data_IF_698333284076
#
_entry.id   IF_698333284076
#
_cell.length_a   1.000
_cell.length_b   1.000
_cell.length_c   1.000
_cell.angle_alpha   90.00
_cell.angle_beta   90.00
_cell.angle_gamma   90.00
#
_symmetry.space_group_name_H-M   'P 1'
#
loop_
_entity.id
_entity.type
_entity.pdbx_description
1 polymer ?
#
# COMPACT_ATOMS: atom_id res chain seq x y z
N UNK A 1 34.96 -7.56 -30.19
CA UNK A 1 33.75 -6.16 -31.08
C UNK A 1 34.14 -5.28 -29.08
N UNK A 2 32.65 -6.56 -28.42
CA UNK A 2 32.47 -5.51 -27.32
C UNK A 2 33.63 -5.23 -26.25
N UNK A 3 34.35 -5.91 -26.06
CA UNK A 3 35.56 -5.16 -25.28
C UNK A 3 36.40 -4.33 -25.60
N UNK A 4 36.34 -3.94 -27.08
CA UNK A 4 36.85 -2.57 -27.89
C UNK A 4 36.02 -1.86 -27.87
N UNK A 5 34.65 -2.19 -27.42
CA UNK A 5 34.08 -1.05 -27.32
C UNK A 5 33.68 -0.51 -25.55
N UNK A 6 35.05 -0.76 -24.61
CA UNK A 6 34.75 -0.30 -23.68
C UNK A 6 34.14 -1.08 -22.42
N UNK A 7 33.77 -2.78 -22.93
CA UNK A 7 32.97 -3.29 -22.00
C UNK A 7 33.67 -4.36 -21.41
N UNK A 8 33.71 -4.74 -19.91
CA UNK A 8 34.29 -6.37 -19.50
C UNK A 8 33.32 -7.20 -19.12
N UNK A 9 33.75 -8.38 -20.16
CA UNK A 9 33.14 -9.24 -20.61
C UNK A 9 33.22 -10.46 -20.31
N UNK A 10 32.58 -11.55 -19.04
CA UNK A 10 33.16 -12.73 -19.08
C UNK A 10 31.89 -13.41 -20.17
N UNK A 11 32.63 -14.88 -19.88
CA UNK A 11 31.85 -15.81 -21.39
C UNK A 11 31.95 -17.23 -20.30
N UNK A 12 30.19 -17.51 -20.88
CA UNK A 12 30.49 -19.02 -20.55
C UNK A 12 30.16 -20.09 -22.15
N UNK A 13 30.17 -21.45 -21.67
CA UNK A 13 29.98 -22.15 -22.86
C UNK A 13 28.49 -22.65 -22.60
N UNK A 14 27.71 -22.95 -21.66
CA UNK A 14 26.78 -23.36 -20.96
C UNK A 14 25.96 -22.55 -20.20
N UNK A 15 24.63 -22.65 -19.89
CA UNK A 15 23.85 -21.75 -18.94
C UNK A 15 23.92 -22.26 -17.53
N UNK A 16 24.67 -23.44 -16.65
CA UNK A 16 24.89 -23.73 -15.41
C UNK A 16 25.91 -22.80 -15.00
N UNK A 17 27.20 -22.69 -15.92
CA UNK A 17 28.02 -22.00 -15.73
C UNK A 17 28.03 -20.37 -15.71
N UNK A 18 26.75 -20.22 -16.62
CA UNK A 18 26.24 -18.55 -16.60
C UNK A 18 25.44 -18.27 -15.10
N UNK A 19 25.08 -19.29 -14.68
CA UNK A 19 24.00 -19.35 -13.32
C UNK A 19 25.12 -19.56 -12.55
N UNK A 20 26.13 -20.33 -12.48
CA UNK A 20 27.03 -19.69 -11.35
C UNK A 20 28.03 -18.73 -11.38
N UNK A 21 28.66 -18.02 -12.27
CA UNK A 21 29.04 -16.32 -12.33
C UNK A 21 28.57 -15.67 -11.77
N UNK A 22 26.59 -15.55 -12.49
CA UNK A 22 25.71 -14.60 -11.78
C UNK A 22 25.08 -14.59 -10.43
N UNK A 23 25.71 -15.68 -9.60
CA UNK A 23 25.70 -15.64 -8.61
C UNK A 23 27.12 -15.20 -7.30
N UNK A 24 28.08 -15.34 -7.79
CA UNK A 24 29.91 -15.01 -7.08
C UNK A 24 30.01 -13.69 -8.00
N UNK A 25 29.47 -12.91 -8.94
CA UNK A 25 30.26 -11.76 -9.15
C UNK A 25 28.73 -11.02 -9.41
N UNK A 26 28.84 -9.49 -9.48
CA UNK A 26 28.02 -8.28 -10.18
C UNK A 26 27.99 -8.37 -11.44
N UNK A 27 27.20 -8.22 -12.67
CA UNK A 27 26.88 -8.12 -13.85
C UNK A 27 26.12 -6.84 -13.81
N UNK A 28 25.96 -6.26 -14.98
CA UNK A 28 25.24 -5.60 -15.02
C UNK A 28 24.08 -5.49 -15.98
N UNK A 29 24.57 -6.80 -16.67
CA UNK A 29 23.94 -7.30 -18.26
C UNK A 29 24.20 -8.33 -18.55
N UNK A 30 23.22 -9.69 -18.87
CA UNK A 30 23.34 -10.98 -19.63
C UNK A 30 23.01 -11.04 -21.03
N UNK A 31 23.94 -11.19 -21.49
CA UNK A 31 23.55 -12.02 -23.18
C UNK A 31 23.47 -13.20 -23.12
N UNK A 32 22.44 -13.70 -23.48
CA UNK A 32 21.62 -15.40 -23.38
C UNK A 32 21.12 -15.99 -24.84
N UNK A 33 22.18 -16.51 -25.20
CA UNK A 33 21.85 -17.81 -26.25
C UNK A 33 20.76 -18.48 -25.52
N UNK A 34 19.18 -18.78 -26.33
CA UNK A 34 18.16 -19.88 -26.33
C UNK A 34 18.73 -21.13 -26.61
N UNK A 35 19.58 -21.21 -27.46
CA UNK A 35 19.86 -22.89 -28.10
C UNK A 35 21.39 -22.98 -26.91
N UNK A 36 21.47 -23.12 -26.50
CA UNK A 36 23.13 -24.20 -25.73
C UNK A 36 22.62 -25.54 -25.24
N UNK A 37 24.56 -26.28 -25.29
CA UNK A 37 24.34 -27.51 -24.51
C UNK A 37 23.64 -27.47 -23.31
N UNK A 38 22.81 -28.37 -22.84
CA UNK A 38 22.61 -29.10 -21.25
C UNK A 38 21.53 -28.26 -21.13
N UNK A 39 21.28 -27.11 -19.82
CA UNK A 39 20.26 -26.08 -19.77
C UNK A 39 20.31 -24.86 -20.96
N UNK A 40 18.65 -25.17 -21.12
CA UNK A 40 18.37 -23.98 -22.37
C UNK A 40 18.51 -22.51 -21.78
N UNK A 41 18.13 -21.71 -22.76
CA UNK A 41 17.70 -20.37 -22.59
C UNK A 41 16.54 -19.55 -21.45
N UNK A 42 15.87 -20.25 -21.77
CA UNK A 42 14.60 -19.89 -20.97
C UNK A 42 14.81 -20.43 -19.77
N UNK A 43 15.34 -21.83 -19.18
CA UNK A 43 15.74 -22.50 -18.31
C UNK A 43 16.73 -21.43 -17.41
N UNK A 44 17.89 -21.23 -18.01
CA UNK A 44 18.71 -20.84 -17.09
C UNK A 44 17.87 -19.52 -16.93
N UNK A 45 17.49 -17.92 -17.71
CA UNK A 45 16.84 -17.32 -17.83
C UNK A 45 15.80 -17.15 -16.60
N UNK A 46 14.87 -18.09 -16.11
CA UNK A 46 14.15 -18.31 -14.91
C UNK A 46 14.99 -18.46 -13.59
N UNK A 47 16.15 -19.25 -14.08
CA UNK A 47 17.13 -19.26 -12.51
C UNK A 47 17.73 -18.38 -12.24
N UNK A 48 18.68 -17.60 -13.57
CA UNK A 48 18.92 -16.10 -12.65
C UNK A 48 18.18 -15.12 -12.43
N UNK A 49 16.97 -15.06 -12.88
CA UNK A 49 15.79 -13.91 -13.01
C UNK A 49 15.46 -14.43 -11.09
N UNK A 50 15.23 -15.78 -10.99
CA UNK A 50 15.34 -16.22 -9.48
C UNK A 50 16.44 -15.77 -7.92
N UNK A 51 17.43 -15.73 -8.67
CA UNK A 51 18.78 -15.43 -7.89
C UNK A 51 18.59 -13.68 -8.10
N UNK A 52 18.84 -13.22 -8.95
CA UNK A 52 18.98 -11.42 -9.03
C UNK A 52 17.59 -11.27 -10.40
N UNK A 53 16.45 -10.80 -9.92
CA UNK A 53 15.16 -10.28 -10.67
C UNK A 53 15.55 -8.92 -11.45
N UNK A 54 16.59 -7.73 -10.71
CA UNK A 54 16.78 -6.70 -11.80
C UNK A 54 17.75 -6.62 -12.21
N UNK A 55 18.29 -7.99 -12.51
CA UNK A 55 19.34 -8.29 -13.70
C UNK A 55 18.87 -8.42 -14.91
N UNK A 56 19.25 -7.05 -15.97
CA UNK A 56 19.01 -7.12 -17.16
C UNK A 56 19.31 -8.20 -17.97
N UNK A 57 18.31 -9.26 -18.64
CA UNK A 57 19.28 -10.01 -19.76
C UNK A 57 18.62 -9.96 -21.28
N UNK A 58 19.34 -10.10 -22.44
CA UNK A 58 18.87 -10.03 -23.64
C UNK A 58 19.01 -11.20 -23.99
N UNK A 59 17.91 -11.80 -25.03
CA UNK A 59 17.84 -13.23 -25.34
C UNK A 59 17.82 -13.11 -26.44
N UNK A 60 18.92 -14.42 -27.07
CA UNK A 60 19.18 -14.34 -28.27
C UNK A 60 18.95 -15.77 -28.75
N UNK A 61 18.22 -15.46 -30.03
CA UNK A 61 17.59 -16.63 -30.51
C UNK A 61 17.83 -17.40 -32.45
N UNK A 62 17.62 -18.03 -32.69
CA UNK A 62 17.27 -18.36 -34.16
C UNK A 62 15.36 -18.69 -34.63
N UNK A 63 14.64 -18.68 -33.73
CA UNK A 63 13.10 -18.67 -33.35
C UNK A 63 12.89 -17.72 -33.85
N UNK A 64 11.72 -17.33 -34.47
CA UNK A 64 10.67 -16.58 -34.56
C UNK A 64 9.60 -16.73 -34.22
N UNK A 65 9.30 -17.81 -33.58
CA UNK A 65 8.17 -18.85 -32.49
C UNK A 65 7.46 -17.30 -31.63
N UNK A 66 5.85 -17.06 -31.73
CA UNK A 66 5.41 -16.40 -31.14
C UNK A 66 5.73 -16.56 -29.57
N UNK A 67 5.47 -18.06 -29.44
CA UNK A 67 4.91 -18.48 -28.19
C UNK A 67 6.46 -18.44 -27.29
N UNK A 68 7.66 -18.29 -27.82
CA UNK A 68 8.78 -18.36 -27.29
C UNK A 68 9.09 -16.56 -26.63
N UNK A 69 8.48 -15.38 -28.33
CA UNK A 69 8.96 -14.12 -27.23
C UNK A 69 7.41 -14.25 -26.57
N UNK A 70 6.79 -14.36 -26.57
CA UNK A 70 5.47 -14.42 -25.17
C UNK A 70 6.36 -14.95 -23.52
N UNK A 71 6.47 -15.82 -23.56
CA UNK A 71 7.41 -16.55 -22.21
C UNK A 71 8.45 -15.90 -22.02
N UNK A 72 9.27 -15.39 -23.07
CA UNK A 72 10.77 -14.35 -22.91
C UNK A 72 10.29 -13.09 -22.10
N UNK A 73 9.13 -12.35 -22.39
CA UNK A 73 8.43 -11.32 -22.21
C UNK A 73 8.08 -11.82 -21.00
N UNK A 74 7.22 -12.66 -20.58
CA UNK A 74 6.72 -13.07 -19.07
C UNK A 74 7.37 -13.40 -18.17
N UNK A 75 8.78 -13.18 -18.31
CA UNK A 75 10.18 -13.98 -17.51
C UNK A 75 10.76 -12.13 -17.33
N UNK A 76 10.13 -11.19 -17.93
CA UNK A 76 10.63 -9.64 -18.01
C UNK A 76 12.17 -9.69 -18.32
N UNK A 77 12.59 -10.48 -19.45
CA UNK A 77 13.57 -9.95 -20.54
C UNK A 77 13.58 -8.25 -20.50
N UNK A 78 15.13 -7.46 -20.92
CA UNK A 78 15.21 -6.46 -21.41
C UNK A 78 15.19 -6.08 -22.63
N UNK A 79 15.56 -6.99 -23.46
CA UNK A 79 15.60 -7.09 -24.91
C UNK A 79 15.72 -8.43 -25.09
N UNK A 80 15.20 -8.82 -26.60
CA UNK A 80 15.45 -10.04 -27.21
C UNK A 80 15.55 -9.37 -29.05
N UNK A 81 16.90 -10.69 -29.92
CA UNK A 81 17.55 -10.16 -30.48
C UNK A 81 17.30 -11.90 -31.26
N UNK A 82 17.02 -11.64 -32.68
CA UNK A 82 17.14 -12.76 -33.43
C UNK A 82 18.33 -12.77 -34.30
N UNK A 83 18.67 -14.58 -34.69
CA UNK A 83 20.35 -14.34 -35.10
C UNK A 83 19.00 -14.94 -36.99
N UNK A 84 20.68 -14.04 -38.06
CA UNK A 84 21.47 -13.83 -38.05
C UNK A 84 21.26 -12.46 -37.20
N UNK A 85 22.64 -11.60 -36.43
CA UNK A 85 22.83 -11.06 -35.48
C UNK A 85 23.98 -10.43 -35.96
N UNK A 86 24.03 -8.80 -36.47
CA UNK A 86 25.13 -7.80 -36.78
C UNK A 86 25.89 -7.49 -34.95
N UNK A 87 26.87 -7.42 -34.93
CA UNK A 87 27.33 -7.32 -34.05
C UNK A 87 27.10 -6.05 -33.41
N UNK A 88 26.94 -4.93 -34.29
CA UNK A 88 25.93 -3.24 -33.62
C UNK A 88 24.80 -4.16 -33.46
N UNK A 89 24.19 -4.92 -34.09
CA UNK A 89 22.76 -4.64 -33.07
C UNK A 89 23.34 -5.50 -31.70
N UNK A 90 23.59 -5.96 -31.59
CA UNK A 90 24.31 -6.76 -30.40
C UNK A 90 24.75 -4.87 -29.01
N UNK A 91 25.60 -3.98 -29.66
CA UNK A 91 26.36 -3.27 -29.36
C UNK A 91 25.01 -2.16 -28.82
N UNK A 92 24.42 -1.86 -29.73
CA UNK A 92 22.90 -0.88 -29.54
C UNK A 92 22.16 -1.66 -29.02
N UNK A 93 22.01 -2.48 -28.24
CA UNK A 93 20.79 -3.14 -27.62
C UNK A 93 21.16 -3.25 -25.97
N UNK A 94 22.32 -3.49 -26.00
CA UNK A 94 23.45 -3.31 -24.75
C UNK A 94 23.53 -1.95 -24.32
N UNK A 95 23.82 -0.94 -25.20
CA UNK A 95 23.59 0.41 -24.90
C UNK A 95 22.34 1.06 -24.74
N UNK A 96 21.16 0.70 -24.94
CA UNK A 96 20.12 0.95 -24.73
C UNK A 96 19.79 0.15 -23.21
N UNK A 97 19.46 -1.24 -23.10
CA UNK A 97 19.56 -1.47 -21.96
C UNK A 97 20.25 -0.80 -20.51
N UNK A 98 21.67 -0.62 -20.72
CA UNK A 98 22.78 -0.31 -19.81
C UNK A 98 22.70 1.49 -19.60
N UNK A 99 22.15 2.34 -20.92
CA UNK A 99 21.99 3.68 -20.34
C UNK A 99 20.52 4.01 -20.15
N UNK A 100 19.40 3.02 -20.44
CA UNK A 100 18.33 4.09 -19.89
C UNK A 100 18.25 3.16 -18.40
N UNK A 101 18.53 2.50 -18.59
CA UNK A 101 19.37 2.27 -16.51
C UNK A 101 19.71 3.58 -16.20
N UNK A 102 20.96 4.27 -16.40
CA UNK A 102 21.44 5.04 -16.03
C UNK A 102 20.92 6.32 -16.26
N UNK A 103 20.01 6.58 -17.35
CA UNK A 103 19.55 7.59 -17.97
C UNK A 103 18.17 7.94 -16.95
N UNK A 104 17.34 6.45 -16.48
CA UNK A 104 16.18 7.19 -15.48
C UNK A 104 16.82 7.56 -14.13
N UNK A 105 17.97 6.58 -13.38
CA UNK A 105 18.08 6.91 -12.72
C UNK A 105 18.93 8.94 -12.08
N UNK A 106 19.56 9.35 -13.68
CA UNK A 106 19.71 10.83 -14.14
C UNK A 106 18.68 11.68 -14.07
N UNK A 107 17.40 10.80 -14.43
CA UNK A 107 16.30 11.47 -14.17
C UNK A 107 15.44 11.85 -13.08
N UNK A 108 15.62 10.61 -12.60
CA UNK A 108 14.61 10.59 -11.48
C UNK A 108 15.35 11.79 -10.16
N UNK A 109 17.22 12.03 -10.21
CA UNK A 109 18.27 13.07 -9.21
C UNK A 109 17.87 13.80 -9.93
N UNK A 110 17.31 14.31 -10.48
CA UNK A 110 17.54 15.69 -11.81
C UNK A 110 16.11 16.28 -11.14
N UNK A 111 15.05 15.32 -11.41
CA UNK A 111 14.08 15.76 -11.08
C UNK A 111 13.55 15.87 -9.89
N UNK A 112 14.10 15.00 -9.10
CA UNK A 112 13.04 15.62 -7.51
C UNK A 112 14.52 16.51 -6.87
N UNK A 113 15.08 17.05 -7.24
CA UNK A 113 16.36 18.39 -6.94
C UNK A 113 15.79 19.55 -7.45
N UNK A 114 15.23 19.29 -8.68
CA UNK A 114 14.28 20.49 -8.95
C UNK A 114 12.56 20.83 -8.38
N UNK A 115 12.41 19.49 -7.79
CA UNK A 115 11.15 19.70 -7.20
C UNK A 115 11.41 19.63 -5.65
N UNK A 116 12.57 19.54 -5.18
CA UNK A 116 12.75 19.63 -3.26
C UNK A 116 12.42 20.70 -2.99
N UNK A 117 12.86 21.82 -3.66
CA UNK A 117 12.48 23.24 -3.32
C UNK A 117 11.05 23.90 -3.27
N UNK A 118 10.42 23.15 -3.76
CA UNK A 118 9.04 23.57 -4.25
C UNK A 118 8.05 22.80 -3.32
N UNK A 119 8.56 21.20 -3.17
CA UNK A 119 7.93 20.58 -2.02
C UNK A 119 8.22 21.34 -0.63
N UNK A 120 9.71 21.92 -0.37
CA UNK A 120 9.89 22.30 1.12
C UNK A 120 8.78 23.53 1.22
N UNK A 121 8.70 24.65 -0.15
CA UNK A 121 7.97 26.30 -0.21
C UNK A 121 6.33 25.64 0.19
N UNK A 122 6.00 24.09 -0.85
CA UNK A 122 4.61 24.09 -0.47
C UNK A 122 4.44 23.61 1.02
N UNK A 123 5.13 22.58 1.90
CA UNK A 123 5.46 22.47 2.73
C UNK A 123 5.40 23.88 4.34
N UNK A 124 5.66 24.99 3.86
CA UNK A 124 5.98 26.24 4.44
C UNK A 124 4.59 26.91 4.09
N UNK A 125 4.09 26.66 3.06
CA UNK A 125 2.84 27.35 2.90
C UNK A 125 1.31 26.61 2.76
N UNK A 126 1.66 25.40 3.20
CA UNK A 126 0.27 24.66 3.28
C UNK A 126 -0.52 25.40 4.66
N UNK A 127 -1.84 25.75 4.06
CA UNK A 127 -2.77 25.99 4.94
C UNK A 127 -4.61 24.90 4.78
N UNK A 128 -4.19 24.28 4.14
CA UNK A 128 -5.85 23.68 3.64
C UNK A 128 -5.35 22.29 3.57
N UNK A 129 -6.25 20.98 3.84
CA UNK A 129 -6.07 19.55 3.93
C UNK A 129 -5.59 19.42 2.51
N UNK A 130 -6.13 19.69 1.63
CA UNK A 130 -5.98 19.19 0.08
C UNK A 130 -4.65 19.90 -0.61
N UNK A 131 -3.45 20.97 0.12
CA UNK A 131 -2.33 20.99 0.15
C UNK A 131 -1.29 20.06 0.78
N UNK A 132 -1.54 19.51 1.54
CA UNK A 132 -1.19 18.58 2.50
C UNK A 132 -1.70 17.00 2.04
N UNK A 133 -2.64 16.95 1.21
CA UNK A 133 -2.68 16.02 0.51
C UNK A 133 -1.89 15.36 -0.86
N UNK A 134 -1.63 16.90 -1.19
CA UNK A 134 -0.51 17.03 -2.03
C UNK A 134 0.66 16.81 -2.36
N UNK A 135 0.72 17.17 -0.99
CA UNK A 135 2.36 16.99 -0.99
C UNK A 135 2.54 16.07 -0.27
N UNK A 136 1.51 15.21 0.71
CA UNK A 136 1.90 13.62 0.78
C UNK A 136 2.05 12.48 -0.05
N UNK A 137 1.23 12.99 -1.48
CA UNK A 137 1.16 12.16 -2.62
C UNK A 137 2.36 12.29 -2.98
N UNK A 138 2.95 13.41 -2.89
CA UNK A 138 4.57 13.85 -3.87
C UNK A 138 5.15 12.89 -3.05
N UNK A 139 5.24 12.96 -2.02
CA UNK A 139 6.92 12.38 -1.12
C UNK A 139 6.65 11.16 -1.10
N UNK A 140 5.11 10.32 -1.23
CA UNK A 140 5.18 8.91 -1.63
C UNK A 140 5.59 8.41 -2.88
N UNK A 141 5.17 9.15 -4.08
CA UNK A 141 5.78 8.73 -5.02
C UNK A 141 7.01 8.86 -5.21
N UNK A 142 8.03 9.85 -4.85
CA UNK A 142 9.37 10.04 -5.06
C UNK A 142 9.94 8.79 -3.76
N UNK A 143 9.58 7.90 -2.51
CA UNK A 143 9.74 7.00 -1.98
C UNK A 143 10.13 6.15 -2.59
N UNK A 144 8.72 5.72 -3.79
CA UNK A 144 8.49 4.51 -4.52
C UNK A 144 9.82 4.62 -5.85
N UNK A 145 9.54 5.46 -6.44
CA UNK A 145 10.75 5.89 -7.26
C UNK A 145 12.11 5.60 -7.01
N UNK A 146 12.44 6.13 -5.81
CA UNK A 146 14.23 6.16 -5.24
C UNK A 146 13.81 4.54 -4.89
N UNK A 147 12.90 3.39 -4.47
CA UNK A 147 13.47 2.27 -3.77
C UNK A 147 13.51 1.38 -5.40
N UNK A 148 12.52 1.78 -6.36
CA UNK A 148 12.77 1.04 -7.67
C UNK A 148 14.26 1.51 -8.35
N UNK A 149 14.14 2.57 -7.78
CA UNK A 149 16.13 2.60 -8.43
C UNK A 149 17.07 2.80 -7.46
N UNK A 150 16.92 2.17 -6.52
CA UNK A 150 17.66 1.85 -5.25
C UNK A 150 18.80 3.45 -4.90
N UNK A 151 18.33 4.43 -5.03
CA UNK A 151 18.80 5.83 -4.50
C UNK A 151 19.12 6.01 -3.30
N UNK A 152 19.88 5.20 -2.24
CA UNK A 152 20.03 5.41 -0.65
C UNK A 152 20.49 6.56 -0.29
N UNK A 153 21.29 7.87 -1.23
CA UNK A 153 21.43 8.87 -0.74
C UNK A 153 20.62 9.98 -0.53
N UNK A 154 19.39 9.60 -1.81
CA UNK A 154 18.48 10.88 -2.27
C UNK A 154 17.14 10.48 -1.09
N UNK A 155 17.08 9.28 -0.59
CA UNK A 155 16.31 8.08 0.50
C UNK A 155 16.27 9.11 1.89
N UNK A 156 17.60 9.46 2.54
CA UNK A 156 18.42 10.11 3.36
C UNK A 156 17.42 11.70 3.27
N UNK A 157 17.57 12.34 2.34
CA UNK A 157 17.08 13.77 2.22
C UNK A 157 15.19 13.92 1.80
N UNK A 158 14.81 12.83 1.85
CA UNK A 158 13.48 12.73 1.63
C UNK A 158 12.97 12.46 3.03
N UNK A 159 13.49 11.20 3.32
CA UNK A 159 13.23 11.03 4.92
C UNK A 159 13.25 12.90 5.85
N UNK A 160 13.84 13.15 5.74
CA UNK A 160 14.56 14.79 6.51
C UNK A 160 12.69 15.29 6.38
N UNK A 161 13.05 16.29 4.94
CA UNK A 161 11.64 16.08 3.99
C UNK A 161 9.97 15.96 4.73
N UNK A 162 9.98 14.42 4.78
CA UNK A 162 8.85 13.77 5.40
C UNK A 162 8.55 14.28 6.73
N UNK A 163 10.09 13.96 7.38
CA UNK A 163 10.16 14.57 8.91
C UNK A 163 9.26 15.94 9.03
N UNK A 164 9.91 16.94 8.50
CA UNK A 164 9.44 17.91 8.22
C UNK A 164 8.17 18.70 7.99
N UNK A 165 8.06 17.86 7.05
CA UNK A 165 6.26 17.84 6.88
C UNK A 165 5.41 17.23 7.71
N UNK A 166 5.60 16.38 8.19
CA UNK A 166 4.82 15.69 9.56
C UNK A 166 4.83 16.22 10.93
N UNK A 167 5.76 16.96 10.81
CA UNK A 167 5.62 17.92 11.94
C UNK A 167 4.65 19.16 11.86
N UNK A 168 5.06 19.95 10.84
CA UNK A 168 4.19 20.89 10.27
C UNK A 168 2.63 20.20 10.24
N UNK A 169 2.29 18.88 9.47
CA UNK A 169 0.95 18.46 8.99
C UNK A 169 0.66 18.01 10.94
N UNK A 170 1.21 17.99 11.91
CA UNK A 170 0.77 17.77 12.96
C UNK A 170 -0.07 19.07 13.94
N UNK A 171 1.08 20.12 13.79
CA UNK A 171 0.28 21.32 14.03
C UNK A 171 -0.53 21.51 13.34
N UNK A 172 -0.86 21.64 12.00
CA UNK A 172 -2.30 21.84 10.96
C UNK A 172 -3.44 21.30 11.50
N UNK A 173 -3.36 19.90 12.06
CA UNK A 173 -4.04 18.95 12.77
C UNK A 173 -4.71 19.70 13.76
N UNK A 174 -3.81 20.02 14.48
CA UNK A 174 -3.86 20.25 15.89
C UNK A 174 -4.79 21.37 16.28
N UNK A 175 -4.41 22.56 15.14
CA UNK A 175 -4.95 23.93 15.21
C UNK A 175 -6.87 23.89 14.58
N UNK A 176 -6.55 23.08 13.58
CA UNK A 176 -7.71 22.63 12.69
C UNK A 176 -8.93 21.45 13.26
N UNK A 177 -8.41 20.28 13.41
CA UNK A 177 -9.67 19.07 13.97
C UNK A 177 -10.71 19.72 14.94
N UNK A 178 -10.66 20.43 15.87
CA UNK A 178 -11.86 20.58 16.64
C UNK A 178 -12.60 21.73 15.96
N UNK A 179 -12.35 22.30 14.63
CA UNK A 179 -13.32 22.86 14.05
C UNK A 179 -14.06 21.87 12.76
N UNK A 180 -13.49 21.00 12.70
CA UNK A 180 -13.54 20.11 11.83
C UNK A 180 -15.08 19.05 12.39
N UNK A 181 -15.07 18.99 13.73
CA UNK A 181 -16.06 18.23 14.54
C UNK A 181 -17.52 19.09 14.22
N UNK A 182 -17.46 20.30 14.00
CA UNK A 182 -18.94 21.20 14.06
C UNK A 182 -18.87 21.93 12.44
N UNK A 183 -17.95 21.97 11.31
CA UNK A 183 -18.64 22.94 10.60
C UNK A 183 -18.59 21.83 9.29
N UNK A 184 -19.43 22.19 8.10
CA UNK A 184 -19.66 21.46 7.02
C UNK A 184 -18.53 21.68 6.03
N UNK A 185 -17.90 22.87 5.82
CA UNK A 185 -16.70 22.84 4.98
C UNK A 185 -15.53 22.11 5.33
N UNK A 186 -15.11 21.32 5.62
CA UNK A 186 -14.23 20.36 5.91
C UNK A 186 -13.55 19.15 5.20
N UNK A 187 -12.17 18.22 5.68
CA UNK A 187 -11.97 17.30 5.07
C UNK A 187 -13.19 16.12 5.34
N UNK A 188 -13.64 15.32 4.43
CA UNK A 188 -13.84 14.05 4.63
C UNK A 188 -13.18 13.29 5.63
N UNK A 189 -13.99 13.21 6.69
CA UNK A 189 -13.88 12.72 7.50
C UNK A 189 -13.85 11.07 7.93
N UNK A 190 -13.92 10.01 8.58
CA UNK A 190 -13.76 8.80 8.71
C UNK A 190 -15.31 8.62 8.76
N UNK A 191 -15.81 9.19 9.06
CA UNK A 191 -17.67 9.26 9.31
C UNK A 191 -18.36 9.49 7.96
N UNK A 192 -17.57 10.07 7.25
CA UNK A 192 -18.35 10.14 5.44
C UNK A 192 -17.98 9.58 4.69
N UNK A 193 -16.95 8.57 4.48
CA UNK A 193 -16.16 8.05 3.66
C UNK A 193 -17.85 6.94 2.95
N UNK A 194 -18.66 6.48 3.50
CA UNK A 194 -19.66 5.92 3.01
C UNK A 194 -20.83 7.12 1.95
N UNK A 195 -20.74 7.62 3.02
CA UNK A 195 -22.01 8.76 2.24
C UNK A 195 -21.46 9.75 1.14
N UNK A 196 -19.70 9.94 0.76
CA UNK A 196 -18.99 10.50 -0.48
C UNK A 196 -18.99 9.28 -1.13
N UNK A 197 -18.44 8.29 -0.47
CA UNK A 197 -17.75 7.13 -1.96
C UNK A 197 -18.91 5.82 -2.19
N UNK A 198 -19.90 5.18 -1.31
CA UNK A 198 -20.57 4.29 -1.85
C UNK A 198 -21.86 4.35 -1.88
N UNK A 199 -22.45 5.73 -0.84
CA UNK A 199 -24.28 5.68 -1.14
C UNK A 199 -24.17 6.36 -2.97
N UNK A 200 -23.39 7.49 -3.61
CA UNK A 200 -24.02 7.34 -5.18
C UNK A 200 -23.77 6.47 -5.82
N UNK A 201 -23.44 5.63 -5.50
CA UNK A 201 -22.88 4.50 -6.08
C UNK A 201 -24.27 3.65 -6.17
N UNK A 202 -24.48 3.49 -4.86
CA UNK A 202 -25.60 2.42 -4.63
C UNK A 202 -27.18 3.20 -5.09
N UNK A 203 -26.79 4.34 -5.32
CA UNK A 203 -28.57 5.42 -6.03
C UNK A 203 -28.47 4.95 -7.14
N UNK A 204 -27.38 4.92 -7.82
CA UNK A 204 -27.07 4.68 -9.15
C UNK A 204 -27.20 3.26 -9.43
N UNK A 205 -27.75 2.51 -8.80
CA UNK A 205 -27.85 0.85 -8.88
C UNK A 205 -26.61 0.47 -8.79
N UNK A 206 -25.31 1.14 -8.81
CA UNK A 206 -24.29 -0.30 -9.19
C UNK A 206 -23.92 -1.25 -8.01
N UNK A 207 -23.47 -2.15 -8.71
CA UNK A 207 -22.49 -3.16 -7.02
C UNK A 207 -21.10 -2.85 -6.67
N UNK A 208 -21.66 -2.62 -5.34
CA UNK A 208 -20.93 -1.92 -4.49
C UNK A 208 -19.73 -2.66 -3.69
N UNK A 209 -18.28 -2.70 -3.62
CA UNK A 209 -17.84 -3.83 -2.61
C UNK A 209 -17.17 -2.26 -1.93
N UNK A 210 -17.24 -2.27 -0.71
CA UNK A 210 -16.52 -1.32 0.63
C UNK A 210 -15.29 -2.23 1.46
N UNK A 211 -14.34 -2.17 0.62
CA UNK A 211 -13.21 -3.15 0.77
C UNK A 211 -12.55 -2.35 2.21
N UNK A 212 -12.63 -2.47 3.59
CA UNK A 212 -11.73 -1.56 4.29
C UNK A 212 -10.39 -2.79 4.56
N UNK A 213 -9.03 -1.60 4.35
CA UNK A 213 -8.04 -2.28 5.11
C UNK A 213 -7.55 -1.40 6.14
N UNK A 214 -7.51 -2.27 6.72
CA UNK A 214 -6.87 -2.25 8.06
C UNK A 214 -5.62 -1.77 8.77
N UNK A 215 -5.24 -0.68 8.74
CA UNK A 215 -3.94 -0.03 9.21
C UNK A 215 -3.49 0.05 7.45
N UNK A 216 -3.95 0.13 6.44
CA UNK A 216 -3.52 0.46 5.23
C UNK A 216 -2.78 1.77 5.09
N UNK A 217 -1.71 1.62 5.09
CA UNK A 217 -1.21 3.16 4.73
C UNK A 217 -1.31 3.57 2.59
N UNK A 218 -1.28 5.31 2.48
CA UNK A 218 -1.02 5.27 1.11
C UNK A 218 0.12 4.87 0.00
N UNK A 219 1.21 4.99 0.76
CA UNK A 219 2.54 4.36 0.25
C UNK A 219 2.47 3.17 0.05
N UNK A 220 1.66 1.69 0.68
CA UNK A 220 1.51 0.43 0.43
C UNK A 220 0.59 -0.13 -0.79
N UNK A 221 -0.54 1.00 -0.91
CA UNK A 221 -1.30 1.07 -1.78
C UNK A 221 -0.83 1.34 -2.83
N UNK A 222 -0.30 2.31 -2.86
CA UNK A 222 0.29 2.90 -4.29
C UNK A 222 1.66 1.65 -4.66
N UNK A 223 1.90 1.51 -3.77
CA UNK A 223 3.13 0.09 -4.19
C UNK A 223 2.12 -0.92 -4.59
N UNK A 224 1.16 -1.52 -4.26
CA UNK A 224 -0.30 -2.01 -5.31
C UNK A 224 -0.92 -1.97 -6.44
N UNK A 225 -0.58 -0.49 -6.72
CA UNK A 225 -1.69 0.22 -7.58
C UNK A 225 -1.03 -0.05 -9.11
N UNK A 226 -0.34 -0.57 -9.42
CA UNK A 226 0.13 -1.29 -10.85
C UNK A 226 -0.88 -2.64 -10.96
N UNK A 227 -0.72 -3.58 -9.78
CA UNK A 227 -1.36 -4.96 -9.72
C UNK A 227 -2.87 -4.65 -9.80
N UNK A 228 -3.64 -3.73 -9.57
CA UNK A 228 -4.92 -3.07 -9.16
C UNK A 228 -5.34 -2.34 -10.97
N UNK A 229 -4.07 -1.56 -11.32
CA UNK A 229 -5.19 -1.07 -12.32
C UNK A 229 -5.00 -2.07 -13.79
N UNK A 230 -4.56 -3.33 -13.49
CA UNK A 230 -4.45 -4.76 -14.45
C UNK A 230 -6.48 -5.14 -14.36
N UNK A 231 -6.89 -4.54 -13.62
CA UNK A 231 -8.70 -4.74 -13.52
C UNK A 231 -9.53 -3.47 -13.24
N UNK A 232 -8.80 -2.61 -12.75
CA UNK A 232 -9.59 -1.63 -12.18
C UNK A 232 -9.38 0.08 -12.95
N UNK A 233 -9.83 0.91 -13.59
CA UNK A 233 -9.61 1.97 -13.34
C UNK A 233 -9.77 2.88 -12.20
N UNK A 234 -8.81 3.46 -11.65
CA UNK A 234 -8.71 3.60 -10.03
C UNK A 234 -8.76 5.24 -10.20
N UNK A 235 -9.02 5.89 -9.32
CA UNK A 235 -9.39 7.60 -8.90
C UNK A 235 -8.99 7.27 -7.42
N UNK A 236 -8.33 8.13 -7.04
CA UNK A 236 -7.58 8.48 -5.63
C UNK A 236 -8.24 9.84 -4.90
N UNK A 237 -9.13 9.00 -4.09
CA UNK A 237 -9.95 10.45 -2.95
C UNK A 237 -8.98 10.75 -1.82
N UNK A 238 -9.36 11.95 -0.92
CA UNK A 238 -8.25 12.11 0.06
C UNK A 238 -9.47 11.80 1.19
N UNK A 239 -9.29 11.71 2.33
CA UNK A 239 -9.98 11.71 3.23
C UNK A 239 -9.45 11.47 4.67
N UNK A 240 -9.38 12.11 6.26
CA UNK A 240 -8.41 12.19 7.10
C UNK A 240 -9.59 11.40 8.24
N UNK A 241 -8.57 10.20 8.95
CA UNK A 241 -9.65 9.38 10.12
C UNK A 241 -9.39 10.48 10.81
N UNK A 242 -10.45 10.24 11.58
CA UNK A 242 -10.80 10.75 13.05
C UNK A 242 -9.88 10.33 14.27
N UNK A 243 -9.57 11.35 15.01
CA UNK A 243 -8.90 11.19 16.44
C UNK A 243 -9.17 10.42 17.45
N UNK A 244 -9.02 9.74 18.16
CA UNK A 244 -7.81 8.86 17.85
C UNK A 244 -7.60 7.95 16.32
N UNK A 245 -6.69 7.81 15.68
CA UNK A 245 -6.59 7.18 14.48
C UNK A 245 -6.59 5.73 14.81
N UNK A 246 -7.31 4.95 15.08
CA UNK A 246 -7.57 3.46 15.96
C UNK A 246 -9.08 3.18 15.55
N UNK A 247 -8.44 1.82 15.14
CA UNK A 247 -9.59 0.91 14.35
C UNK A 247 -10.96 1.38 15.96
N UNK A 248 -11.30 1.16 17.07
CA UNK A 248 -12.22 1.26 17.47
C UNK A 248 -12.57 2.57 17.21
N UNK A 249 -12.68 3.63 17.04
CA UNK A 249 -13.18 5.02 16.47
C UNK A 249 -13.21 4.76 15.11
N UNK A 250 -12.07 4.65 14.29
CA UNK A 250 -12.39 4.96 12.84
C UNK A 250 -13.10 4.70 12.20
N UNK A 251 -12.66 3.10 12.29
CA UNK A 251 -14.24 2.18 11.63
C UNK A 251 -14.99 1.83 12.30
N UNK A 252 -15.44 1.53 13.45
CA UNK A 252 -16.71 2.41 13.62
C UNK A 252 -17.33 3.26 12.81
N UNK A 253 -16.56 4.61 13.01
CA UNK A 253 -16.76 5.73 12.39
C UNK A 253 -16.93 5.34 10.85
N UNK A 254 -16.71 4.76 10.15
CA UNK A 254 -16.76 3.90 8.63
C UNK A 254 -18.03 3.37 8.37
N UNK A 255 -18.72 2.28 9.59
CA UNK A 255 -19.42 1.47 9.13
C UNK A 255 -20.85 2.00 9.81
N UNK A 256 -20.42 3.05 10.96
CA UNK A 256 -21.85 3.69 11.49
C UNK A 256 -22.23 5.46 10.62
N UNK A 257 -21.10 5.93 10.01
CA UNK A 257 -21.31 7.45 9.46
C UNK A 257 -21.80 8.48 10.53
N UNK A 258 -20.73 8.35 11.83
CA UNK A 258 -21.37 8.63 12.92
C UNK A 258 -20.06 9.04 13.26
N UNK A 259 -19.95 10.62 14.21
CA UNK A 259 -18.86 10.87 14.82
C UNK A 259 -18.97 10.03 16.19
N UNK A 260 -17.61 9.82 17.29
CA UNK A 260 -17.52 9.27 18.38
C UNK A 260 -19.02 9.43 19.22
N UNK A 261 -19.24 10.95 19.69
CA UNK A 261 -20.12 11.14 20.57
C UNK A 261 -21.56 11.12 20.09
N UNK A 262 -21.92 11.31 18.78
CA UNK A 262 -23.13 10.88 18.13
C UNK A 262 -23.45 9.47 17.98
N UNK A 263 -22.37 8.84 17.83
CA UNK A 263 -22.40 7.08 17.83
C UNK A 263 -22.59 7.18 19.43
N UNK A 264 -21.96 7.04 20.37
CA UNK A 264 -21.97 6.80 21.87
C UNK A 264 -23.73 7.06 22.53
N UNK A 265 -24.28 7.90 21.63
CA UNK A 265 -25.77 8.06 22.10
C UNK A 265 -26.69 7.50 21.37
N UNK A 266 -26.08 7.39 20.08
CA UNK A 266 -27.13 6.26 19.15
C UNK A 266 -27.48 4.93 19.46
N UNK A 267 -25.92 4.31 20.15
CA UNK A 267 -25.52 2.65 20.35
C UNK A 267 -25.28 2.74 21.83
N UNK A 268 -26.04 3.05 23.12
CA UNK A 268 -25.76 3.56 24.11
C UNK A 268 -25.46 1.53 24.78
N UNK A 269 -26.44 0.46 24.26
CA UNK A 269 -26.31 -0.56 24.77
C UNK A 269 -25.34 -1.04 24.22
N UNK A 270 -24.84 -0.86 22.77
CA UNK A 270 -23.77 -2.02 22.61
C UNK A 270 -22.52 -1.10 22.54
N UNK A 271 -22.42 -0.45 23.27
CA UNK A 271 -21.11 0.22 23.81
C UNK A 271 -21.24 0.24 24.96
N UNK A 272 -21.71 -0.31 25.98
CA UNK A 272 -21.53 -0.75 27.39
C UNK A 272 -21.36 -2.86 27.15
N UNK A 273 -21.94 -2.95 26.27
CA UNK A 273 -21.61 -4.32 25.95
C UNK A 273 -20.36 -4.70 25.66
N UNK A 274 -19.98 -3.79 24.20
CA UNK A 274 -18.48 -3.87 23.94
C UNK A 274 -17.24 -3.61 25.17
N UNK A 275 -17.64 -3.14 25.99
CA UNK A 275 -16.98 -2.23 27.34
C UNK A 275 -16.43 -3.57 28.51
N UNK A 276 -17.45 -3.93 28.55
CA UNK A 276 -17.70 -4.96 29.64
C UNK A 276 -17.41 -6.50 29.23
N UNK A 277 -17.31 -6.84 28.15
CA UNK A 277 -16.55 -7.87 27.33
C UNK A 277 -15.11 -7.46 27.43
N UNK A 278 -14.37 -8.28 27.75
CA UNK A 278 -12.70 -7.97 26.92
C UNK A 278 -12.44 -8.30 25.37
N UNK A 279 -13.68 -8.19 24.91
CA UNK A 279 -13.80 -8.34 23.53
C UNK A 279 -13.22 -7.41 22.70
N UNK A 280 -13.24 -7.71 21.13
CA UNK A 280 -12.63 -6.35 20.31
C UNK A 280 -13.96 -5.25 20.28
N UNK A 281 -13.42 -4.03 20.33
CA UNK A 281 -14.69 -2.65 20.44
C UNK A 281 -15.12 -3.06 19.16
N UNK A 282 -14.85 -3.79 18.25
CA UNK A 282 -15.28 -4.17 16.80
C UNK A 282 -16.35 -4.98 16.74
N UNK A 283 -17.16 -5.38 16.77
CA UNK A 283 -18.11 -6.28 16.90
C UNK A 283 -18.99 -6.52 16.18
N UNK A 284 -19.34 -5.25 16.69
CA UNK A 284 -21.09 -4.91 15.89
C UNK A 284 -20.96 -4.55 14.41
N UNK A 285 -19.82 -4.02 13.85
CA UNK A 285 -19.72 -3.01 12.34
C UNK A 285 -20.72 -3.49 11.69
N UNK A 286 -21.44 -5.05 11.64
CA UNK A 286 -22.21 -5.21 10.82
C UNK A 286 -23.75 -4.16 10.77
N UNK A 287 -24.26 -4.50 12.25
CA UNK A 287 -24.93 -3.68 12.55
C UNK A 287 -25.13 -2.20 13.11
N UNK A 288 -23.89 -1.75 13.02
CA UNK A 288 -23.69 -0.28 12.59
C UNK A 288 -23.76 0.50 10.51
N UNK A 289 -23.36 -0.74 9.78
CA UNK A 289 -23.81 -0.54 8.75
C UNK A 289 -25.22 -0.67 8.23
N UNK A 290 -25.79 -1.58 8.84
CA UNK A 290 -27.53 -1.72 8.76
C UNK A 290 -28.19 -0.37 9.43
N UNK A 291 -27.97 0.28 10.30
CA UNK A 291 -28.53 1.03 10.80
C UNK A 291 -27.90 2.39 9.78
N UNK A 292 -26.39 2.75 9.27
CA UNK A 292 -26.86 3.81 8.16
C UNK A 292 -27.22 3.66 7.36
N UNK A 293 -27.48 2.28 6.73
CA UNK A 293 -27.93 2.08 5.14
C UNK A 293 -29.19 2.88 5.23
N UNK A 294 -29.79 2.21 6.59
CA UNK A 294 -31.41 2.69 6.93
C UNK A 294 -31.54 4.33 7.03
N UNK A 295 -30.03 4.90 7.69
CA UNK A 295 -30.60 6.18 8.19
C UNK A 295 -30.80 7.30 6.48
N UNK A 296 -29.61 6.55 5.75
CA UNK A 296 -29.64 7.20 4.21
C UNK A 296 -30.84 6.77 3.37
N UNK A 297 -31.36 5.39 3.71
CA UNK A 297 -32.82 5.60 2.94
C UNK A 297 -32.59 4.03 1.64
N UNK A 298 -31.43 3.50 2.00
CA UNK A 298 -30.82 2.65 1.33
C UNK A 298 -30.87 1.10 1.94
N UNK A 299 -32.05 0.74 2.83
CA UNK A 299 -32.17 -0.19 3.77
C UNK A 299 -33.28 -1.30 2.57
N UNK A 300 -33.11 -1.22 1.72
CA UNK A 300 -34.29 -1.93 0.38
C UNK A 300 -32.63 -2.58 -0.01
N UNK A 301 -31.53 -2.18 -0.21
CA UNK A 301 -30.23 -2.74 -0.75
C UNK A 301 -30.01 -3.83 0.14
N UNK A 302 -29.52 -4.98 -0.74
CA UNK A 302 -29.11 -6.52 -0.40
C UNK A 302 -27.65 -6.25 0.01
N UNK A 303 -27.49 -6.50 1.44
CA UNK A 303 -25.83 -6.38 1.78
C UNK A 303 -25.60 -7.93 2.55
N UNK A 304 -24.18 -7.96 2.54
CA UNK A 304 -23.37 -8.86 2.97
C UNK A 304 -22.33 -8.46 3.59
N UNK A 305 -21.68 -8.77 4.95
CA UNK A 305 -20.69 -8.13 5.45
C UNK A 305 -20.13 -9.32 6.05
N UNK A 306 -18.88 -9.21 5.73
CA UNK A 306 -17.62 -10.56 6.16
C UNK A 306 -16.24 -9.46 6.67
N UNK A 307 -15.92 -9.97 8.13
CA UNK A 307 -14.65 -9.75 8.42
C UNK A 307 -13.43 -10.66 8.43
N UNK A 308 -11.97 -10.54 7.95
CA UNK A 308 -11.35 -11.39 7.34
C UNK A 308 -9.70 -11.28 8.16
N UNK A 309 -9.33 -12.59 9.23
CA UNK A 309 -8.39 -12.15 10.31
C UNK A 309 -7.49 -13.31 9.39
N UNK A 310 -7.60 -14.79 9.27
CA UNK A 310 -7.25 -15.34 8.83
C UNK A 310 -6.90 -15.70 7.65
N UNK A 311 -6.24 -16.54 6.90
CA UNK A 311 -5.73 -16.44 5.55
C UNK A 311 -7.03 -17.99 5.15
N UNK A 312 -6.98 -18.63 5.49
CA UNK A 312 -7.92 -19.72 5.57
C UNK A 312 -9.50 -19.13 5.50
N UNK A 313 -10.00 -17.91 6.04
CA UNK A 313 -11.25 -17.24 6.23
C UNK A 313 -11.03 -16.42 4.22
N UNK A 314 -10.16 -16.04 4.36
CA UNK A 314 -10.10 -15.92 2.98
C UNK A 314 -10.06 -16.50 1.88
N UNK A 315 -9.31 -17.73 2.05
CA UNK A 315 -9.72 -18.57 1.44
C UNK A 315 -10.89 -19.17 0.99
N UNK A 316 -11.80 -19.41 2.10
CA UNK A 316 -12.80 -19.68 2.03
C UNK A 316 -14.04 -19.30 1.61
N UNK A 317 -13.64 -17.49 1.27
CA UNK A 317 -14.35 -16.26 1.15
C UNK A 317 -14.24 -16.86 -0.58
N UNK A 318 -12.99 -16.43 -0.48
CA UNK A 318 -12.53 -16.62 -2.28
C UNK A 318 -13.82 -17.85 -2.98
N UNK A 319 -13.63 -19.07 -2.45
CA UNK A 319 -13.72 -20.23 -3.02
C UNK A 319 -15.50 -19.60 -2.43
N UNK A 320 -16.43 -19.50 -2.02
CA UNK A 320 -17.81 -18.74 -2.38
C UNK A 320 -17.96 -18.05 -2.70
N UNK A 321 -17.05 -16.80 -3.36
CA UNK A 321 -17.43 -15.15 -3.86
C UNK A 321 -18.63 -15.51 -5.18
N UNK A 322 -18.78 -16.41 -5.63
CA UNK A 322 -20.06 -16.60 -6.70
C UNK A 322 -21.64 -16.53 -5.61
N UNK A 323 -21.25 -16.77 -4.80
CA UNK A 323 -22.32 -16.38 -3.90
C UNK A 323 -22.96 -15.31 -2.97
N UNK A 324 -21.63 -14.37 -3.11
CA UNK A 324 -21.93 -13.20 -2.55
C UNK A 324 -22.17 -12.04 -3.88
N UNK A 325 -21.57 -12.24 -4.86
CA UNK A 325 -22.13 -11.14 -6.28
C UNK A 325 -23.03 -11.23 -6.14
N UNK A 326 -24.47 -12.09 -5.77
CA UNK A 326 -25.71 -11.57 -6.21
C UNK A 326 -25.88 -10.59 -4.88
N UNK A 327 -25.50 -9.97 -4.05
CA UNK A 327 -25.36 -8.74 -3.25
C UNK A 327 -25.31 -7.43 -4.03
N UNK A 328 -26.25 -6.34 -3.56
CA UNK A 328 -26.18 -4.62 -3.95
C UNK A 328 -24.93 -4.35 -3.51
N UNK A 329 -24.66 -4.88 -2.04
CA UNK A 329 -23.22 -4.21 -1.46
C UNK A 329 -22.81 -5.76 -0.61
N UNK A 330 -21.46 -5.54 -0.84
CA UNK A 330 -20.52 -5.83 -0.32
C UNK A 330 -19.50 -5.22 0.60
N UNK A 331 -19.47 -5.26 2.11
CA UNK A 331 -18.54 -5.35 2.48
C UNK A 331 -17.69 -5.65 3.48
N UNK A 332 -16.20 -5.53 3.23
CA UNK A 332 -15.14 -6.71 3.27
C UNK A 332 -14.13 -5.87 4.31
N UNK A 333 -14.17 -6.42 5.01
CA UNK A 333 -12.91 -6.15 6.32
C UNK A 333 -11.61 -7.07 6.19
N UNK A 334 -10.28 -6.33 6.34
CA UNK A 334 -9.20 -7.13 5.91
C UNK A 334 -7.90 -6.72 6.64
N UNK A 335 -7.85 -7.93 8.12
CA UNK A 335 -7.26 -6.79 9.41
C UNK A 335 -5.42 -7.41 8.90
N UNK A 336 -4.82 -7.93 7.52
CA UNK A 336 -3.57 -8.69 7.48
C UNK A 336 -2.69 -7.27 7.76
N UNK A 337 -2.63 -6.09 6.92
CA UNK A 337 -1.59 -4.93 7.09
C UNK A 337 -1.50 -4.68 8.67
N UNK A 338 -2.79 -4.52 9.55
CA UNK A 338 -2.30 -4.38 10.91
C UNK A 338 -1.82 -5.84 11.41
N UNK A 339 -2.15 -6.81 11.65
CA UNK A 339 -1.41 -7.70 11.94
C UNK A 339 -0.07 -7.94 11.69
N UNK A 340 0.61 -7.34 10.61
CA UNK A 340 1.72 -7.42 10.53
C UNK A 340 2.54 -6.61 10.97
N UNK A 341 1.59 -4.97 11.18
CA UNK A 341 2.18 -3.88 12.04
C UNK A 341 2.30 -5.07 13.66
N UNK A 342 1.63 -5.38 13.92
CA UNK A 342 1.37 -5.87 15.76
C UNK A 342 2.39 -7.30 15.64
N UNK A 343 2.86 -7.74 14.65
CA UNK A 343 3.18 -8.81 15.07
C UNK A 343 5.24 -9.19 14.70
N UNK A 344 4.99 -8.17 13.50
CA UNK A 344 6.49 -7.51 13.43
C UNK A 344 6.82 -6.72 14.69
N UNK A 345 6.49 -6.37 15.54
CA UNK A 345 7.55 -6.10 16.89
C UNK A 345 7.63 -6.97 18.11
N UNK A 346 7.23 -8.25 17.81
CA UNK A 346 6.87 -9.59 18.42
C UNK A 346 7.97 -10.39 18.19
N UNK A 347 7.88 -10.46 16.87
CA UNK A 347 9.13 -11.35 15.93
C UNK A 347 10.27 -10.64 15.46
N UNK A 348 11.31 -11.83 15.61
CA UNK A 348 12.39 -10.91 14.96
C UNK A 348 12.80 -11.29 13.99
N UNK A 349 12.16 -12.97 13.79
CA UNK A 349 12.22 -12.92 11.96
C UNK A 349 11.40 -11.80 10.95
N UNK A 350 10.77 -11.19 11.74
CA UNK A 350 9.47 -10.59 11.10
C UNK A 350 10.53 -9.01 11.04
N UNK A 351 11.15 -8.59 12.34
CA UNK A 351 12.03 -7.61 11.87
C UNK A 351 13.08 -7.58 10.97
N UNK A 352 13.79 -8.96 10.99
CA UNK A 352 14.48 -9.03 9.42
C UNK A 352 14.17 -9.04 8.05
N UNK A 353 12.97 -9.80 8.48
CA UNK A 353 12.17 -9.53 6.67
C UNK A 353 11.25 -8.03 6.01
N UNK A 354 11.26 -7.79 7.40
CA UNK A 354 10.76 -6.11 7.12
C UNK A 354 11.45 -5.10 8.23
N UNK A 355 12.51 -4.90 7.97
CA UNK A 355 13.48 -4.02 8.39
C UNK A 355 13.13 -2.39 8.78
N UNK A 356 12.40 -1.84 7.55
CA UNK A 356 12.01 -0.26 7.51
C UNK A 356 10.66 -0.50 6.53
N UNK A 357 10.35 0.73 6.39
CA UNK A 357 8.82 0.79 5.67
C UNK A 357 9.22 0.51 4.26
N UNK A 358 9.86 0.39 3.75
CA UNK A 358 10.16 -0.29 1.89
C UNK A 358 9.88 -1.76 2.24
N UNK A 359 10.65 -3.21 3.10
CA UNK A 359 10.57 -3.85 3.89
C UNK A 359 8.71 -4.42 3.60
N UNK A 360 8.45 -2.98 4.73
CA UNK A 360 6.19 -2.96 4.75
C UNK A 360 5.83 -2.68 3.44
N UNK A 361 6.37 -2.14 2.36
CA UNK A 361 5.60 -2.18 1.30
C UNK A 361 5.69 -3.33 0.20
N UNK A 362 6.73 -4.06 0.65
CA UNK A 362 7.44 -4.72 -0.22
C UNK A 362 6.53 -6.30 0.63
N UNK A 363 6.38 -6.20 1.74
CA UNK A 363 5.80 -7.54 2.49
C UNK A 363 4.17 -7.43 1.97
N UNK A 364 3.70 -6.11 2.16
CA UNK A 364 2.28 -6.05 1.39
C UNK A 364 2.09 -6.34 0.00
N UNK A 365 2.47 -6.07 -0.98
CA UNK A 365 2.97 -5.98 -2.15
C UNK A 365 2.88 -7.87 -2.26
N UNK A 366 4.01 -8.41 -1.92
CA UNK A 366 4.23 -9.74 -1.95
C UNK A 366 2.89 -10.14 -1.53
N UNK A 367 2.42 -10.18 -0.27
CA UNK A 367 1.29 -10.72 0.30
C UNK A 367 -0.29 -10.73 -0.69
N UNK A 368 0.05 -9.73 -1.24
CA UNK A 368 -1.36 -9.36 -2.27
C UNK A 368 -0.93 -9.80 -3.47
N UNK A 369 -0.02 -10.19 -4.19
CA UNK A 369 0.31 -10.72 -5.29
C UNK A 369 -0.10 -12.86 -5.13
N UNK A 370 0.35 -12.99 -3.91
CA UNK A 370 0.21 -14.57 -3.45
C UNK A 370 -1.22 -14.54 -3.14
N UNK A 371 -2.25 -13.65 -2.54
CA UNK A 371 -3.41 -14.28 -1.97
C UNK A 371 -4.63 -14.04 -2.35
N UNK A 372 -5.40 -14.66 -1.65
CA UNK A 372 -7.03 -14.74 -2.10
C UNK A 372 -7.81 -13.40 -2.63
N UNK A 373 -6.96 -12.11 -2.07
CA UNK A 373 -7.60 -11.55 -2.22
C UNK A 373 -7.46 -10.54 -3.58
N UNK A 374 -6.32 -11.09 -4.59
CA UNK A 374 -6.37 -10.50 -5.72
C UNK A 374 -7.04 -11.58 -6.15
N UNK A 375 -7.30 -12.44 -6.23
CA UNK A 375 -8.61 -13.40 -7.36
C UNK A 375 -10.13 -12.70 -6.85
N UNK A 376 -10.50 -12.92 -5.50
CA UNK A 376 -11.19 -11.96 -4.99
C UNK A 376 -11.91 -10.72 -6.43
N UNK A 377 -10.58 -9.95 -5.72
CA UNK A 377 -10.67 -8.66 -6.71
C UNK A 377 -11.10 -8.57 -7.99
N UNK A 378 -10.50 -10.12 -8.54
CA UNK A 378 -10.58 -9.81 -10.10
C UNK A 378 -12.08 -10.74 -10.64
N UNK A 379 -12.42 -11.23 -9.77
CA UNK A 379 -14.08 -12.13 -9.91
C UNK A 379 -15.18 -10.50 -9.39
N UNK A 380 -14.80 -9.77 -8.50
CA UNK A 380 -15.80 -8.53 -8.44
C UNK A 380 -15.42 -7.86 -9.59
N UNK A 381 -14.58 -7.58 -10.55
CA UNK A 381 -14.11 -6.68 -11.67
C UNK A 381 -15.35 -7.32 -12.44
N UNK A 382 -15.08 -8.72 -12.91
CA UNK A 382 -15.70 -9.27 -14.15
C UNK A 382 -16.96 -9.59 -13.47
N UNK A 383 -17.80 -9.34 -12.43
CA UNK A 383 -18.80 -9.09 -11.89
C UNK A 383 -19.48 -7.87 -11.90
N UNK A 384 -18.84 -6.95 -12.33
CA UNK A 384 -19.31 -5.64 -12.30
C UNK A 384 -19.29 -4.74 -11.55
N UNK A 385 -18.58 -4.96 -10.25
CA UNK A 385 -18.43 -4.13 -8.86
C UNK A 385 -17.83 -3.45 -9.29
N UNK A 386 -18.23 -1.83 -8.47
CA UNK A 386 -17.60 -0.83 -8.22
C UNK A 386 -16.66 -0.90 -6.70
N UNK A 387 -15.17 -0.93 -6.98
CA UNK A 387 -14.97 -1.26 -5.55
C UNK A 387 -14.46 0.15 -4.68
N UNK A 388 -15.03 0.59 -3.80
CA UNK A 388 -14.53 1.59 -2.67
C UNK A 388 -13.55 0.84 -2.01
N UNK A 389 -12.17 1.29 -1.84
CA UNK A 389 -11.08 0.68 -0.98
C UNK A 389 -11.08 2.13 -0.21
N UNK A 390 -10.77 1.70 1.07
CA UNK A 390 -10.03 2.70 2.32
C UNK A 390 -9.22 1.87 3.44
N UNK A 391 -9.21 2.70 4.25
CA UNK A 391 -8.65 2.59 5.61
C UNK A 391 -8.89 3.22 7.31
N UNK A 392 -9.11 2.66 7.73
CA UNK A 392 -9.52 3.29 9.09
C UNK A 392 -8.84 3.78 9.65
N UNK A 393 -7.22 3.56 9.01
CA UNK A 393 -6.08 4.21 10.13
C UNK A 393 -4.75 3.68 8.94
N UNK A 394 -3.25 4.22 9.20
CA UNK A 394 -1.91 3.74 9.23
C UNK A 394 -1.41 3.40 10.41
N UNK A 395 -0.04 3.16 9.92
CA UNK A 395 0.47 2.31 11.12
C UNK A 395 2.15 3.30 10.32
N UNK A 396 2.85 3.96 11.62
CA UNK A 396 4.01 4.11 11.69
C UNK A 396 5.19 4.43 13.12
N UNK A 397 6.21 4.10 12.10
CA UNK A 397 7.68 3.69 12.84
C UNK A 397 8.13 5.19 13.55
N UNK A 398 8.26 4.88 14.82
CA UNK A 398 8.42 6.11 15.89
C UNK A 398 9.48 5.56 16.62
N UNK A 399 10.52 6.84 16.48
CA UNK A 399 11.99 6.69 17.23
C UNK A 399 11.82 7.23 18.92
N UNK A 400 10.72 7.89 19.34
CA UNK A 400 10.57 8.48 20.50
C UNK A 400 9.06 8.01 21.29
N UNK A 401 9.59 7.45 22.59
CA UNK A 401 8.42 7.23 23.19
C UNK A 401 8.37 8.31 24.44
N UNK A 402 7.16 8.69 24.75
CA UNK A 402 6.85 9.58 25.99
C UNK A 402 6.07 8.65 27.33
N UNK A 403 6.52 9.15 28.25
CA UNK A 403 6.02 8.55 29.36
C UNK A 403 4.52 8.96 29.57
N UNK A 404 3.83 8.31 29.52
CA UNK A 404 2.39 9.01 30.50
C UNK A 404 1.71 8.25 31.66
N UNK A 405 1.68 9.03 32.84
CA UNK A 405 1.40 8.58 33.95
C UNK A 405 0.35 8.16 33.94
N UNK A 406 -0.71 7.05 34.40
CA UNK A 406 -2.23 6.48 34.29
C UNK A 406 -2.46 5.41 35.41
N UNK A 407 -3.59 5.40 35.92
CA UNK A 407 -4.13 4.33 36.49
C UNK A 407 -3.74 2.98 35.76
N UNK A 408 -4.28 1.54 36.88
CA UNK A 408 -4.38 0.38 36.08
C UNK A 408 -5.45 -0.03 35.03
N UNK A 409 -6.41 1.17 35.07
CA UNK A 409 -7.79 0.95 34.04
C UNK A 409 -7.58 1.65 33.17
N UNK A 410 -6.63 2.65 33.23
CA UNK A 410 -6.51 2.86 31.15
C UNK A 410 -6.09 2.29 30.52
N UNK A 411 -6.40 2.65 29.01
CA UNK A 411 -6.18 2.00 28.01
C UNK A 411 -4.91 1.17 28.22
N UNK A 412 -4.21 -0.01 27.35
CA UNK A 412 -3.24 -0.19 27.36
C UNK A 412 -2.61 0.09 25.88
N UNK A 413 -3.24 1.14 24.89
CA UNK A 413 -2.29 0.95 23.69
C UNK A 413 -1.39 2.26 24.04
N UNK A 414 -0.50 2.33 22.90
CA UNK A 414 0.73 2.51 23.17
C UNK A 414 0.54 4.04 22.28
N UNK A 415 -0.51 4.15 21.31
CA UNK A 415 -0.74 5.55 20.52
C UNK A 415 -1.13 6.43 20.98
N UNK A 416 -2.36 6.20 21.82
CA UNK A 416 -3.34 6.84 22.75
C UNK A 416 -3.83 6.31 24.03
N UNK A 417 -3.94 7.05 24.96
CA UNK A 417 -4.36 6.14 26.53
C UNK A 417 -5.74 6.86 26.52
N UNK A 418 -6.39 6.38 27.25
CA UNK A 418 -8.06 6.76 27.65
C UNK A 418 -8.33 6.13 28.96
N UNK A 419 -8.77 7.01 29.75
CA UNK A 419 -9.07 6.49 31.18
C UNK A 419 -9.60 7.59 32.79
N UNK A 420 -9.24 7.25 33.79
CA UNK A 420 -9.07 8.32 34.75
C UNK A 420 -7.96 8.37 34.98
N UNK A 421 -7.54 9.84 35.63
CA UNK A 421 -6.24 10.20 36.45
C UNK A 421 -5.41 9.31 35.18
N UNK A 422 -4.82 10.47 34.00
CA UNK A 422 -3.90 10.07 32.70
C UNK A 422 -3.09 11.85 32.94
N UNK A 423 -1.77 11.63 33.16
CA UNK A 423 -1.40 12.83 33.40
C UNK A 423 0.14 12.71 32.32
N UNK A 424 0.33 13.62 31.25
CA UNK A 424 1.53 13.43 30.30
C UNK A 424 1.89 14.94 30.27
N UNK A 425 3.17 15.04 29.77
CA UNK A 425 3.56 16.44 29.63
C UNK A 425 2.81 17.41 28.34
N UNK A 426 2.17 18.38 28.05
CA UNK A 426 1.65 19.58 27.14
C UNK A 426 2.42 19.16 25.88
N UNK A 427 3.85 18.90 26.37
CA UNK A 427 4.93 19.14 25.17
C UNK A 427 4.74 17.59 24.40
N UNK A 428 4.38 16.77 24.86
CA UNK A 428 4.31 15.47 24.01
C UNK A 428 3.32 14.88 24.06
N UNK A 429 2.18 15.62 24.54
CA UNK A 429 0.59 14.83 23.99
C UNK A 429 -0.32 15.49 24.12
N UNK A 430 -1.62 15.22 23.29
CA UNK A 430 -2.40 16.05 23.02
C UNK A 430 -3.63 15.59 24.68
N UNK A 431 -3.87 16.77 24.96
CA UNK A 431 -4.85 16.14 26.10
C UNK A 431 -6.58 16.66 25.85
N UNK A 432 -7.44 15.97 25.27
CA UNK A 432 -8.98 15.78 25.05
C UNK A 432 -9.50 15.20 26.42
N UNK A 433 -10.12 16.40 26.93
CA UNK A 433 -10.95 16.02 28.20
C UNK A 433 -12.40 16.07 28.15
N UNK A 434 -12.75 16.32 27.38
CA UNK A 434 -14.26 16.37 26.75
C UNK A 434 -14.58 15.55 25.56
N UNK A 435 -15.66 14.70 24.91
CA UNK A 435 -16.13 13.87 24.20
C UNK A 435 -17.02 15.03 23.10
N UNK A 436 -17.14 16.60 23.08
CA UNK A 436 -17.18 17.15 22.18
C UNK A 436 -16.15 18.19 21.89
N UNK A 437 -14.93 17.74 22.33
CA UNK A 437 -13.93 18.61 22.06
C UNK A 437 -12.67 18.55 21.01
#
# INVERSE_FOLDING_TARGET
>A
FLKEKGYSIATCSNGRDGISQSKDKIFDLVLLDQFMPGLDGMDTLREIKSNNPALPVIMITKSEEEWLMDEAISEKIAHFLIKPINPNQIFIACKQVLEDSKIRGEKTTSGYLQEFQKIEKNIEDASTFENWWKIYYRLVKWQLDFEEQKEESLNQILNEQIQTGNRKFTQFVENNYKSWLSVQDRPILSSDIFQNSVQPLLENNEKVCLLVMDAMRLDQFMALYPLLAENYSIQIKSSCSILPTATPFSRNAIFSGLLPDAFCQKYPKQIETMSIDKGSLNQLEEEFLIGQLKRLGLDNKSLHYHKIWKVDEGQKFQSRISQYIKYELLAIVVNFVDQLAHRRSESDVLKEMVPDEAGYRQAVKGWYENSWIRAVLTELSTAGFKVVMTSDHGSKMVNRSTMVAADKYSSTGIRYKHGRNINASKKSAIDIRELNS
#
